data_IF_857708403069
#
_entry.id   IF_857708403069
#
_cell.length_a   1.000
_cell.length_b   1.000
_cell.length_c   1.000
_cell.angle_alpha   90.00
_cell.angle_beta   90.00
_cell.angle_gamma   90.00
#
_symmetry.space_group_name_H-M   'P 1'
#
loop_
_entity.id
_entity.type
_entity.pdbx_description
1 polymer ?
#
# COMPACT_ATOMS: atom_id res chain seq x y z
N UNK A 1 -19.57 -6.30 -1.01
CA UNK A 1 -19.37 -4.91 -0.22
C UNK A 1 -18.15 -4.11 0.06
N UNK A 2 -16.79 -5.13 0.14
CA UNK A 2 -15.84 -4.50 0.38
C UNK A 2 -15.01 -3.82 -0.96
N UNK A 3 -15.32 -4.21 -1.97
CA UNK A 3 -15.01 -3.52 -2.87
C UNK A 3 -15.67 -2.09 -3.33
N UNK A 4 -17.17 -1.69 -3.06
CA UNK A 4 -17.69 -0.84 -2.92
C UNK A 4 -17.71 -0.19 -1.79
N UNK A 5 -17.35 0.05 -0.71
CA UNK A 5 -16.77 1.20 0.30
C UNK A 5 -15.38 1.40 -0.24
N UNK A 6 -14.76 0.89 -0.51
CA UNK A 6 -13.41 1.49 -1.32
C UNK A 6 -13.82 2.92 -2.24
N UNK A 7 -14.93 3.31 -2.37
CA UNK A 7 -15.34 4.13 -2.84
C UNK A 7 -16.67 5.01 -2.09
N UNK A 8 -16.24 5.95 -1.38
CA UNK A 8 -17.54 6.74 -1.06
C UNK A 8 -18.19 7.60 -1.34
N UNK A 9 -17.67 8.04 -2.62
CA UNK A 9 -18.13 9.57 -3.47
C UNK A 9 -19.32 9.16 -3.93
N UNK A 10 -20.00 10.52 -4.26
CA UNK A 10 -21.46 10.55 -4.89
C UNK A 10 -21.81 10.82 -5.70
N UNK A 11 -20.79 10.36 -6.87
CA UNK A 11 -21.34 10.49 -8.48
C UNK A 11 -21.75 9.09 -8.40
N UNK A 12 -22.95 8.68 -8.30
CA UNK A 12 -23.52 7.34 -8.32
C UNK A 12 -24.76 7.76 -9.01
N UNK A 13 -25.60 6.54 -9.68
CA UNK A 13 -27.00 6.64 -9.11
C UNK A 13 -27.48 5.68 -8.36
N UNK A 14 -28.46 6.52 -7.44
CA UNK A 14 -29.45 6.14 -6.38
C UNK A 14 -30.92 6.03 -6.79
N UNK A 15 -30.99 4.99 -5.98
CA UNK A 15 -33.27 5.02 -6.76
C UNK A 15 -33.52 5.94 -5.70
N UNK A 16 -34.36 6.86 -6.27
CA UNK A 16 -35.19 7.74 -5.12
C UNK A 16 -35.58 6.93 -4.11
N UNK A 17 -36.25 5.74 -4.37
CA UNK A 17 -37.39 5.37 -3.44
C UNK A 17 -36.21 4.52 -2.67
N UNK A 18 -35.50 4.47 -2.73
CA UNK A 18 -34.24 3.87 -1.33
C UNK A 18 -33.89 4.94 -0.34
N UNK A 19 -33.58 6.28 -1.01
CA UNK A 19 -33.42 7.24 -0.29
C UNK A 19 -34.96 7.59 0.59
N UNK A 20 -35.88 7.82 0.05
CA UNK A 20 -36.92 8.63 0.87
C UNK A 20 -37.45 7.24 1.68
N UNK A 21 -37.34 6.12 1.29
CA UNK A 21 -37.81 4.85 2.79
C UNK A 21 -37.35 5.04 3.89
N UNK A 22 -35.89 4.62 3.34
CA UNK A 22 -34.94 4.59 4.74
C UNK A 22 -34.11 6.29 5.15
N UNK A 23 -35.19 7.31 4.64
CA UNK A 23 -34.57 9.00 5.24
C UNK A 23 -32.96 9.48 5.00
N UNK A 24 -32.29 9.01 4.01
CA UNK A 24 -31.54 8.92 3.58
C UNK A 24 -31.04 10.76 3.17
N UNK A 25 -30.46 11.37 4.11
CA UNK A 25 -30.31 12.67 3.35
C UNK A 25 -28.46 13.37 4.06
N UNK A 26 -28.12 13.79 2.66
CA UNK A 26 -26.62 14.28 3.21
C UNK A 26 -27.22 15.32 4.81
N UNK A 27 -25.80 14.96 5.59
CA UNK A 27 -25.87 15.71 6.87
C UNK A 27 -25.85 17.34 6.47
N UNK A 28 -26.49 18.32 6.84
CA UNK A 28 -26.21 19.15 6.97
C UNK A 28 -25.46 20.32 7.51
N UNK A 29 -24.67 21.42 7.27
CA UNK A 29 -23.77 21.99 8.23
C UNK A 29 -22.34 22.10 7.34
N UNK A 30 -21.17 22.09 8.13
CA UNK A 30 -19.67 22.01 7.89
C UNK A 30 -19.33 20.56 8.33
N UNK A 31 -20.10 19.42 7.77
CA UNK A 31 -19.75 18.05 8.19
C UNK A 31 -18.67 17.49 6.58
N UNK A 32 -17.47 16.99 7.62
CA UNK A 32 -16.38 16.43 6.54
C UNK A 32 -17.12 14.90 6.23
N UNK A 33 -16.50 14.48 4.88
CA UNK A 33 -16.65 13.42 4.62
C UNK A 33 -18.71 12.91 4.50
N UNK A 34 -19.46 13.75 4.34
CA UNK A 34 -20.37 13.96 4.59
C UNK A 34 -21.31 13.48 3.29
N UNK A 35 -20.63 12.85 2.53
CA UNK A 35 -21.13 12.28 1.09
C UNK A 35 -20.45 10.80 1.45
N UNK A 36 -19.57 10.60 2.04
CA UNK A 36 -18.91 8.91 2.63
C UNK A 36 -19.70 8.81 3.64
N UNK A 37 -20.53 9.73 4.64
CA UNK A 37 -21.73 8.95 5.97
C UNK A 37 -22.96 8.96 4.98
N UNK A 38 -23.45 9.48 3.85
CA UNK A 38 -24.86 9.74 2.87
C UNK A 38 -24.38 8.15 2.01
N UNK A 39 -23.65 8.31 1.63
CA UNK A 39 -23.14 6.80 0.66
C UNK A 39 -22.98 5.18 0.75
N UNK A 40 -22.56 5.44 2.55
CA UNK A 40 -22.24 4.03 3.45
C UNK A 40 -23.64 3.87 3.89
N UNK A 41 -24.67 4.58 4.26
CA UNK A 41 -26.05 4.48 4.44
C UNK A 41 -26.69 3.61 2.95
N UNK A 42 -26.47 4.23 2.29
CA UNK A 42 -27.25 3.80 0.81
C UNK A 42 -26.60 2.25 0.73
N UNK A 43 -25.16 2.42 0.64
CA UNK A 43 -24.90 1.13 0.91
C UNK A 43 -25.61 -0.01 1.99
N UNK A 44 -25.69 -0.02 2.96
CA UNK A 44 -26.40 -0.29 3.74
C UNK A 44 -27.87 -0.83 4.19
N UNK A 45 -28.76 -0.01 3.58
CA UNK A 45 -29.93 -0.29 2.85
C UNK A 45 -30.31 -0.65 2.00
N UNK A 46 -28.87 -0.75 1.01
CA UNK A 46 -29.52 -1.30 -0.32
C UNK A 46 -29.82 -2.88 -1.27
N UNK A 47 -30.41 -3.27 -1.43
CA UNK A 47 -30.65 -5.01 -1.76
C UNK A 47 -30.02 -5.73 -2.53
N UNK A 48 -29.45 -4.71 -3.49
CA UNK A 48 -28.77 -5.02 -4.61
C UNK A 48 -28.04 -3.71 -5.13
N UNK A 49 -26.51 -3.89 -5.13
CA UNK A 49 -25.35 -2.55 -5.48
C UNK A 49 -25.17 -3.33 -7.23
N UNK A 50 -24.85 -2.42 -8.30
CA UNK A 50 -24.11 -2.77 -9.54
C UNK A 50 -23.13 -2.12 -9.98
N UNK A 51 -22.32 -2.30 -10.54
CA UNK A 51 -20.99 -1.61 -11.18
C UNK A 51 -21.38 -1.62 -12.79
N UNK A 52 -20.72 -0.55 -13.10
CA UNK A 52 -21.08 -0.70 -14.75
C UNK A 52 -19.68 0.16 -15.35
N UNK A 53 -18.83 -0.46 -16.33
CA UNK A 53 -17.41 0.31 -16.28
C UNK A 53 -17.46 -0.86 -18.03
N UNK A 54 -18.01 -0.31 -18.71
CA UNK A 54 -17.99 -1.25 -20.02
C UNK A 54 -17.42 0.20 -21.08
N UNK A 55 -17.85 1.72 -20.40
CA UNK A 55 -17.18 3.15 -20.83
C UNK A 55 -16.61 4.32 -19.90
N UNK A 56 -16.40 5.32 -19.95
CA UNK A 56 -16.00 6.25 -19.05
C UNK A 56 -17.15 7.09 -18.46
N UNK A 57 -18.11 6.80 -17.85
CA UNK A 57 -19.62 7.77 -17.49
C UNK A 57 -19.22 8.62 -17.18
N UNK A 58 -17.96 9.53 -15.38
CA UNK A 58 -18.78 10.43 -15.44
C UNK A 58 -17.24 10.96 -15.06
N UNK A 59 -16.96 11.83 -15.58
CA UNK A 59 -15.51 13.10 -16.03
C UNK A 59 -15.87 14.07 -14.46
N UNK A 60 -14.68 14.26 -13.73
CA UNK A 60 -14.43 15.11 -13.06
C UNK A 60 -13.24 16.17 -13.36
N UNK A 61 -14.21 16.95 -13.20
CA UNK A 61 -13.50 18.33 -14.09
C UNK A 61 -12.37 18.95 -12.43
N UNK A 62 -11.01 19.58 -12.62
CA UNK A 62 -10.80 20.16 -11.75
C UNK A 62 -10.91 21.67 -12.07
N UNK A 63 -11.38 22.31 -11.19
CA UNK A 63 -11.58 23.57 -11.57
C UNK A 63 -9.78 24.61 -11.01
N UNK A 64 -10.10 25.51 -12.31
CA UNK A 64 -8.86 26.52 -12.29
C UNK A 64 -9.00 27.49 -11.18
N UNK A 65 -7.95 27.74 -10.66
CA UNK A 65 -7.64 28.05 -9.18
C UNK A 65 -7.75 27.38 -7.84
N UNK A 66 -8.15 26.26 -7.80
CA UNK A 66 -7.63 25.32 -6.90
C UNK A 66 -8.63 25.48 -5.60
N UNK A 67 -9.49 26.45 -5.53
CA UNK A 67 -10.74 26.76 -4.64
C UNK A 67 -11.80 25.84 -4.10
N UNK A 68 -11.52 24.59 -3.64
CA UNK A 68 -13.14 24.03 -3.36
C UNK A 68 -13.10 24.13 -1.79
N UNK A 69 -14.53 23.98 -1.35
CA UNK A 69 -14.81 24.38 0.17
C UNK A 69 -13.68 23.22 0.91
N UNK A 70 -13.14 22.40 0.76
CA UNK A 70 -12.61 21.13 1.45
C UNK A 70 -10.78 21.67 0.93
N UNK A 71 -10.64 22.96 0.85
CA UNK A 71 -9.43 23.41 1.06
C UNK A 71 -8.72 23.79 2.22
N UNK A 72 -10.02 24.54 2.77
CA UNK A 72 -9.95 24.84 4.81
C UNK A 72 -8.94 23.85 5.54
N UNK A 73 -8.01 23.78 6.19
CA UNK A 73 -7.37 22.95 6.79
C UNK A 73 -8.42 22.15 7.81
N UNK A 74 -8.23 21.00 7.58
CA UNK A 74 -9.42 19.61 8.16
C UNK A 74 -8.99 20.22 9.60
N UNK A 75 -10.12 19.94 9.95
CA UNK A 75 -10.04 19.80 11.61
C UNK A 75 -9.30 18.03 11.86
N UNK A 76 -8.53 17.63 12.78
CA UNK A 76 -8.63 16.32 13.23
C UNK A 76 -9.61 15.68 14.16
N UNK A 77 -10.00 17.08 14.56
CA UNK A 77 -11.42 16.35 15.79
C UNK A 77 -12.50 15.80 14.56
N UNK A 78 -13.08 16.72 13.94
CA UNK A 78 -14.12 17.02 13.44
C UNK A 78 -13.85 15.80 11.84
N UNK A 79 -12.87 15.80 11.44
CA UNK A 79 -12.68 14.97 10.33
C UNK A 79 -12.87 13.44 10.92
N UNK A 80 -11.93 13.16 12.16
CA UNK A 80 -11.92 11.74 13.21
C UNK A 80 -13.72 11.22 13.40
N UNK A 81 -14.52 12.13 13.64
CA UNK A 81 -15.88 12.05 13.97
C UNK A 81 -16.64 11.63 12.91
N UNK A 82 -16.02 12.50 11.67
CA UNK A 82 -16.80 12.21 10.42
C UNK A 82 -16.80 10.63 10.15
N UNK A 83 -15.23 9.74 10.23
CA UNK A 83 -15.02 8.62 9.79
C UNK A 83 -15.67 7.78 11.24
N UNK A 84 -15.38 8.21 12.61
CA UNK A 84 -16.19 7.60 13.44
C UNK A 84 -17.71 7.00 12.84
N UNK A 85 -18.61 8.11 12.71
CA UNK A 85 -19.63 7.90 11.92
C UNK A 85 -19.79 6.88 11.27
N UNK A 86 -19.14 7.20 10.30
CA UNK A 86 -19.01 5.65 9.11
C UNK A 86 -18.87 4.42 9.62
N UNK A 87 -17.71 4.33 10.27
CA UNK A 87 -17.79 2.54 11.20
C UNK A 87 -18.77 2.38 11.78
N UNK A 88 -19.30 3.31 12.69
CA UNK A 88 -20.61 3.32 13.74
C UNK A 88 -21.73 2.42 12.89
N UNK A 89 -22.02 3.15 11.68
CA UNK A 89 -23.11 2.79 10.71
C UNK A 89 -22.61 1.55 9.97
N UNK A 90 -21.21 1.05 9.51
CA UNK A 90 -20.82 -0.08 9.41
C UNK A 90 -21.34 -1.38 9.92
N UNK A 91 -20.79 -1.06 11.78
CA UNK A 91 -20.90 -1.99 12.93
C UNK A 91 -22.36 -1.87 13.14
N UNK A 92 -23.11 -1.50 13.00
CA UNK A 92 -24.66 -1.89 13.57
C UNK A 92 -25.50 -2.33 12.23
N UNK A 93 -24.86 -1.71 11.09
CA UNK A 93 -25.88 -1.68 9.85
C UNK A 93 -25.65 -2.83 8.90
N UNK A 94 -24.27 -3.33 9.59
CA UNK A 94 -24.26 -4.71 8.44
C UNK A 94 -24.51 -6.35 9.12
N UNK A 95 -25.39 -6.81 8.38
CA UNK A 95 -26.14 -8.19 8.81
C UNK A 95 -24.61 -9.06 9.67
N UNK A 96 -23.59 -9.22 8.89
CA UNK A 96 -22.05 -9.55 9.66
C UNK A 96 -20.93 -9.14 10.09
N UNK A 97 -21.03 -9.75 11.32
CA UNK A 97 -19.94 -8.40 12.12
C UNK A 97 -18.82 -8.99 11.55
N UNK A 98 -18.31 -10.43 11.39
CA UNK A 98 -16.77 -10.14 11.19
C UNK A 98 -16.36 -9.75 10.21
N UNK A 99 -17.47 -9.53 8.98
CA UNK A 99 -17.11 -9.17 7.95
C UNK A 99 -17.01 -7.48 8.12
N UNK A 100 -18.35 -6.92 8.69
CA UNK A 100 -18.36 -5.63 9.30
C UNK A 100 -16.93 -4.95 10.13
N UNK A 101 -16.24 -5.68 10.89
CA UNK A 101 -14.93 -5.74 11.26
C UNK A 101 -13.85 -5.22 9.93
N UNK A 102 -13.62 -6.04 9.03
CA UNK A 102 -13.01 -5.97 7.66
C UNK A 102 -13.79 -4.60 7.17
N UNK A 103 -14.55 -4.23 7.01
CA UNK A 103 -14.52 -3.46 6.19
C UNK A 103 -14.10 -1.73 6.96
N UNK A 104 -14.48 -1.70 8.76
CA UNK A 104 -13.70 -0.92 9.28
C UNK A 104 -12.35 -0.86 9.28
N UNK A 105 -11.63 -1.82 9.13
CA UNK A 105 -10.16 -1.81 9.13
C UNK A 105 -10.04 -1.32 7.83
N UNK A 106 -10.62 -1.29 6.79
CA UNK A 106 -10.22 -1.04 5.42
C UNK A 106 -10.70 0.58 5.37
N UNK A 107 -11.51 1.16 6.10
CA UNK A 107 -11.80 2.32 6.55
C UNK A 107 -10.58 3.03 6.90
N UNK A 108 -10.34 2.53 8.31
CA UNK A 108 -9.35 2.97 9.14
C UNK A 108 -8.13 3.06 8.15
N UNK A 109 -7.82 2.11 7.35
CA UNK A 109 -6.33 1.74 6.63
C UNK A 109 -6.51 3.15 5.39
N UNK A 110 -7.33 3.45 5.41
CA UNK A 110 -7.77 4.64 3.95
C UNK A 110 -7.43 5.77 4.66
N UNK A 111 -8.36 6.38 5.28
CA UNK A 111 -8.97 7.68 6.03
C UNK A 111 -8.40 8.07 6.98
N UNK A 112 -7.96 7.08 7.87
CA UNK A 112 -6.83 7.38 9.28
C UNK A 112 -5.83 7.19 9.22
N UNK A 113 -5.15 5.85 8.77
CA UNK A 113 -3.48 5.21 9.14
C UNK A 113 -3.09 6.26 7.87
N UNK A 114 -3.69 6.52 6.87
CA UNK A 114 -3.09 7.26 5.64
C UNK A 114 -2.64 8.90 6.10
N UNK A 115 -2.89 8.94 6.85
CA UNK A 115 -2.66 10.63 7.66
C UNK A 115 -1.40 10.37 7.99
N UNK A 116 -0.61 9.20 8.26
CA UNK A 116 0.83 9.77 8.82
C UNK A 116 1.63 9.20 7.62
N UNK A 117 1.15 9.25 6.38
CA UNK A 117 2.04 8.91 5.20
C UNK A 117 3.24 10.10 5.79
N UNK A 118 4.83 9.70 4.66
CA UNK A 118 5.75 10.15 5.87
C UNK A 118 5.87 11.77 5.53
N UNK A 119 5.73 12.39 4.25
CA UNK A 119 6.10 13.39 3.50
C UNK A 119 4.68 14.81 4.36
N UNK A 120 3.31 14.06 4.30
CA UNK A 120 2.51 14.91 4.87
C UNK A 120 2.47 14.76 6.34
N UNK A 121 3.06 13.87 7.53
CA UNK A 121 3.35 13.95 8.72
C UNK A 121 4.18 14.58 8.91
N UNK A 122 5.40 14.80 8.73
CA UNK A 122 6.30 15.56 8.99
C UNK A 122 6.06 17.50 8.57
N UNK A 123 5.28 17.60 7.84
CA UNK A 123 5.27 18.91 6.99
C UNK A 123 3.80 19.48 8.44
N UNK A 124 3.60 18.61 9.45
CA UNK A 124 2.39 19.01 10.54
C UNK A 124 3.52 19.64 11.63
N UNK A 125 3.07 20.80 11.89
CA UNK A 125 3.59 21.10 13.34
C UNK A 125 2.91 20.25 14.52
N UNK A 126 4.10 20.31 15.83
CA UNK A 126 3.97 19.43 17.14
C UNK A 126 2.65 19.19 17.48
N UNK A 127 2.29 20.23 18.02
CA UNK A 127 0.48 20.66 18.55
C UNK A 127 -0.48 20.17 17.47
N UNK A 128 -0.29 19.95 16.14
CA UNK A 128 -1.28 19.38 15.30
C UNK A 128 -1.45 17.90 14.86
N UNK A 129 0.17 17.39 15.16
CA UNK A 129 0.35 16.19 15.32
C UNK A 129 0.01 15.15 16.38
N UNK A 130 -0.13 15.84 17.05
CA UNK A 130 -0.86 15.52 18.60
C UNK A 130 -2.13 15.55 18.57
N UNK A 131 -2.36 16.22 18.26
CA UNK A 131 -3.79 16.24 17.94
C UNK A 131 -4.77 15.13 17.18
N UNK A 132 -3.96 15.07 15.94
CA UNK A 132 -3.93 13.91 15.06
C UNK A 132 -3.88 12.81 15.71
N UNK A 133 -2.94 12.48 16.39
CA UNK A 133 -2.58 11.33 17.06
C UNK A 133 -3.67 10.70 18.54
N UNK A 134 -4.31 11.70 19.27
CA UNK A 134 -5.08 11.28 19.95
C UNK A 134 -6.04 11.56 19.64
N UNK A 135 -6.64 11.93 18.28
CA UNK A 135 -8.21 11.50 17.89
C UNK A 135 -8.38 10.36 17.32
N UNK A 136 -7.27 9.92 16.34
CA UNK A 136 -7.17 8.67 15.58
C UNK A 136 -6.87 7.06 16.72
N UNK A 137 -6.17 7.88 17.91
CA UNK A 137 -6.56 7.13 19.34
C UNK A 137 -7.48 6.35 19.35
N UNK A 138 -8.12 7.54 19.67
CA UNK A 138 -9.79 6.67 20.57
C UNK A 138 -10.43 6.57 19.74
N UNK A 139 -10.56 7.03 17.98
CA UNK A 139 -11.23 6.43 16.85
C UNK A 139 -10.73 4.60 16.89
N UNK A 140 -9.30 4.68 17.50
CA UNK A 140 -8.77 2.77 17.01
C UNK A 140 -9.28 1.93 18.04
N UNK A 141 -9.25 2.70 19.63
CA UNK A 141 -9.67 2.16 20.57
C UNK A 141 -11.42 2.00 20.50
N UNK A 142 -11.80 2.79 20.05
CA UNK A 142 -13.50 2.48 20.03
C UNK A 142 -14.30 1.39 18.72
N UNK A 143 -13.62 1.68 17.76
CA UNK A 143 -13.91 1.17 16.24
C UNK A 143 -12.72 -0.22 15.63
N UNK A 144 -11.91 -0.79 16.24
CA UNK A 144 -10.86 -1.70 15.88
C UNK A 144 -10.38 -2.24 16.78
N UNK A 145 -10.87 -3.91 16.90
CA UNK A 145 -10.17 -4.46 17.93
C UNK A 145 -8.55 -4.52 17.51
N UNK A 146 -7.87 -4.98 18.67
CA UNK A 146 -6.45 -4.91 18.50
C UNK A 146 -6.04 -5.74 18.02
N UNK A 147 -6.69 -7.72 17.77
CA UNK A 147 -6.35 -8.42 16.94
C UNK A 147 -6.46 -7.97 15.21
N UNK A 148 -7.07 -7.32 14.65
CA UNK A 148 -7.21 -6.91 13.93
C UNK A 148 -6.41 -6.32 12.92
N UNK A 149 -5.47 -6.00 14.06
CA UNK A 149 -3.90 -5.48 13.32
C UNK A 149 -2.86 -6.35 12.57
N UNK A 150 -2.99 -7.71 12.78
CA UNK A 150 -2.78 -8.83 12.11
C UNK A 150 -2.86 -8.63 10.71
N UNK A 151 -4.19 -8.36 10.41
CA UNK A 151 -4.36 -8.28 8.76
C UNK A 151 -3.99 -7.04 8.25
N UNK A 152 -3.35 -5.94 8.88
CA UNK A 152 -2.43 -5.19 8.37
C UNK A 152 -0.62 -4.98 7.86
N UNK A 153 -1.21 -4.58 6.66
CA UNK A 153 0.45 -4.94 6.20
C UNK A 153 1.47 -3.59 6.84
N UNK A 154 3.16 -3.65 6.28
CA UNK A 154 3.55 -2.52 6.48
C UNK A 154 3.21 -1.66 5.67
N UNK A 155 2.70 -0.05 6.19
CA UNK A 155 3.72 0.31 7.03
C UNK A 155 2.34 0.54 8.12
N UNK A 156 1.40 0.28 7.58
CA UNK A 156 0.16 0.35 8.47
C UNK A 156 0.03 -0.55 9.66
N UNK A 157 0.27 -1.79 10.15
CA UNK A 157 0.39 -2.67 11.13
C UNK A 157 1.20 -1.26 12.23
N UNK A 158 2.37 -1.33 11.88
CA UNK A 158 3.22 -0.26 12.97
C UNK A 158 2.50 1.28 13.10
N UNK A 159 1.79 1.98 12.22
CA UNK A 159 1.18 2.74 12.51
C UNK A 159 0.10 2.87 13.00
N UNK A 160 -0.38 1.56 13.35
CA UNK A 160 -1.79 1.11 14.53
C UNK A 160 -1.10 0.89 15.76
N UNK A 161 -0.33 0.25 15.90
CA UNK A 161 0.35 0.24 17.08
C UNK A 161 1.05 1.45 17.57
N UNK A 162 1.49 2.00 17.25
CA UNK A 162 2.36 3.36 17.41
C UNK A 162 0.77 4.47 17.28
N UNK A 163 -0.13 4.95 17.23
CA UNK A 163 -1.39 5.08 16.97
C UNK A 163 -1.82 4.92 18.49
N UNK A 164 -2.27 3.65 18.59
CA UNK A 164 -3.00 2.82 20.11
C UNK A 164 -1.85 4.04 21.05
N UNK A 165 -0.25 3.47 20.85
CA UNK A 165 -0.20 3.64 21.80
C UNK A 165 0.44 4.97 22.27
N UNK A 166 -0.13 6.47 21.38
CA UNK A 166 -0.13 8.06 21.26
C UNK A 166 1.22 8.00 21.02
N UNK A 167 2.23 7.16 20.72
CA UNK A 167 3.94 7.62 20.32
C UNK A 167 3.91 8.20 19.09
N UNK A 168 3.78 9.81 19.52
CA UNK A 168 4.19 10.45 18.22
C UNK A 168 5.68 10.71 17.58
N UNK A 169 6.62 10.60 18.84
CA UNK A 169 7.59 10.34 18.55
C UNK A 169 8.12 9.10 17.43
N UNK A 170 7.30 8.17 18.12
CA UNK A 170 7.74 6.25 17.26
C UNK A 170 7.17 6.88 15.75
N UNK A 171 5.87 7.56 15.65
CA UNK A 171 5.37 7.76 14.32
C UNK A 171 6.18 8.41 13.18
N UNK A 172 7.29 9.61 14.18
CA UNK A 172 7.95 10.24 12.93
C UNK A 172 8.98 9.42 13.04
N UNK A 173 10.08 8.33 14.04
CA UNK A 173 11.00 7.62 13.34
C UNK A 173 10.73 6.31 12.24
N UNK A 174 9.42 5.88 12.35
CA UNK A 174 8.76 5.15 11.56
C UNK A 174 8.74 5.60 10.17
N UNK A 175 8.10 6.95 9.94
CA UNK A 175 8.57 8.08 8.59
C UNK A 175 9.54 8.04 8.13
N UNK A 176 10.77 8.24 9.25
CA UNK A 176 12.10 7.94 8.75
C UNK A 176 12.27 6.46 7.50
N UNK A 177 12.02 5.53 8.68
CA UNK A 177 12.40 4.08 7.96
C UNK A 177 11.00 3.54 6.39
N UNK A 178 10.03 4.18 6.41
CA UNK A 178 9.44 4.32 5.31
C UNK A 178 9.96 4.91 4.41
N UNK A 179 10.68 6.05 4.32
CA UNK A 179 11.32 6.76 3.19
C UNK A 179 12.33 5.69 2.70
N UNK A 180 12.90 5.46 3.72
CA UNK A 180 14.39 4.87 3.41
C UNK A 180 14.20 3.35 2.86
N UNK A 181 12.77 2.49 2.94
CA UNK A 181 12.34 1.47 2.98
C UNK A 181 11.57 1.80 1.64
N UNK A 182 11.79 2.98 1.23
CA UNK A 182 10.97 3.18 -0.40
C UNK A 182 11.92 3.33 -1.42
N UNK A 183 13.13 2.84 -0.93
CA UNK A 183 14.07 3.24 -2.16
C UNK A 183 14.03 2.21 -3.28
N UNK A 184 14.49 2.87 -4.44
CA UNK A 184 14.43 1.67 -5.72
C UNK A 184 15.45 0.74 -5.95
N UNK A 185 15.74 -0.13 -6.45
CA UNK A 185 16.80 -0.86 -6.05
C UNK A 185 16.60 -1.02 -7.87
N UNK A 186 18.13 -1.01 -8.13
CA UNK A 186 18.60 -1.10 -9.50
C UNK A 186 19.83 -2.16 -9.46
N UNK A 187 19.93 -3.32 -10.17
CA UNK A 187 20.71 -3.88 -10.78
C UNK A 187 22.19 -3.57 -11.38
N UNK A 188 23.13 -3.36 -11.33
CA UNK A 188 24.38 -3.42 -11.97
C UNK A 188 24.51 -4.67 -13.53
N UNK A 189 25.13 -3.85 -14.73
CA UNK A 189 25.27 -5.26 -15.36
C UNK A 189 25.44 -6.23 -14.98
N UNK A 190 24.45 -7.59 -15.19
CA UNK A 190 24.58 -9.21 -14.44
C UNK A 190 25.92 -9.80 -14.97
N UNK A 191 26.51 -10.33 -14.62
CA UNK A 191 27.69 -11.50 -14.95
C UNK A 191 27.14 -12.54 -14.18
N UNK A 192 27.02 -13.37 -15.73
CA UNK A 192 26.63 -15.17 -15.60
C UNK A 192 28.02 -15.24 -15.45
N UNK A 193 28.18 -16.52 -14.34
CA UNK A 193 28.97 -17.67 -14.19
C UNK A 193 28.18 -19.14 -14.65
N UNK A 194 29.05 -20.00 -14.60
CA UNK A 194 28.28 -21.27 -14.91
C UNK A 194 27.60 -21.92 -13.67
N UNK A 195 28.08 -21.42 -13.00
CA UNK A 195 27.01 -21.94 -11.62
C UNK A 195 26.00 -20.58 -10.64
N UNK A 196 26.22 -19.20 -11.07
CA UNK A 196 25.76 -18.23 -10.43
C UNK A 196 25.35 -17.36 -11.14
N UNK A 197 24.53 -16.48 -10.89
CA UNK A 197 24.49 -15.10 -11.15
C UNK A 197 24.45 -14.47 -10.56
N UNK A 198 25.37 -13.35 -10.77
CA UNK A 198 26.14 -12.12 -9.88
C UNK A 198 25.90 -10.46 -10.78
N UNK A 199 25.17 -9.91 -9.25
CA UNK A 199 25.42 -8.20 -10.08
C UNK A 199 25.29 -7.70 -8.43
N UNK A 200 25.86 -6.57 -8.68
CA UNK A 200 25.40 -5.29 -7.90
C UNK A 200 23.96 -4.95 -7.94
N UNK A 201 23.68 -4.33 -6.28
CA UNK A 201 22.48 -3.92 -6.42
C UNK A 201 22.48 -2.51 -5.53
N UNK A 202 22.45 -1.58 -6.36
CA UNK A 202 22.47 -0.26 -5.84
C UNK A 202 20.97 0.12 -5.51
N UNK A 203 21.01 0.77 -4.31
CA UNK A 203 19.82 1.59 -3.88
C UNK A 203 19.88 3.22 -4.25
N UNK A 204 18.61 3.82 -5.22
CA UNK A 204 18.38 5.14 -5.56
C UNK A 204 18.56 6.25 -3.91
N UNK A 205 18.57 5.69 -2.89
CA UNK A 205 18.36 6.37 -1.64
C UNK A 205 19.62 6.02 -1.34
N UNK A 206 20.10 6.85 -0.22
CA UNK A 206 21.26 6.53 0.34
C UNK A 206 20.46 6.68 1.86
N UNK A 207 20.80 5.25 2.43
CA UNK A 207 20.44 5.08 3.54
C UNK A 207 21.38 3.34 4.28
N UNK A 208 21.31 3.47 5.62
CA UNK A 208 21.67 1.84 6.56
C UNK A 208 20.63 1.10 6.20
N UNK A 209 20.93 0.16 5.75
CA UNK A 209 20.11 -1.32 5.84
C UNK A 209 20.52 -2.18 7.23
N UNK A 210 19.56 -2.77 7.82
CA UNK A 210 20.24 -3.81 8.52
C UNK A 210 20.06 -5.40 7.85
N UNK A 211 19.43 -5.78 6.64
CA UNK A 211 19.38 -6.29 5.68
C UNK A 211 19.14 -6.51 4.44
N UNK A 212 19.50 -6.84 3.39
CA UNK A 212 18.57 -6.63 2.22
C UNK A 212 18.91 -8.44 1.30
N UNK A 213 17.96 -8.09 1.02
CA UNK A 213 17.60 -9.25 0.93
C UNK A 213 16.65 -9.58 -1.06
N UNK A 214 17.32 -10.07 -2.55
CA UNK A 214 16.79 -10.81 -3.22
C UNK A 214 15.90 -11.75 -3.18
N UNK A 215 14.74 -11.53 -4.29
CA UNK A 215 13.59 -12.85 -4.32
C UNK A 215 13.49 -12.91 -6.22
N UNK A 216 13.89 -13.99 -6.21
CA UNK A 216 13.38 -14.79 -7.25
C UNK A 216 12.54 -15.43 -7.73
N UNK A 217 11.31 -15.00 -7.94
CA UNK A 217 9.97 -15.26 -7.69
C UNK A 217 9.28 -15.65 -9.56
N UNK A 218 8.88 -16.86 -8.93
CA UNK A 218 8.21 -17.71 -10.56
C UNK A 218 7.01 -16.74 -10.80
N UNK A 219 6.86 -16.45 -12.06
CA UNK A 219 5.58 -15.95 -12.84
C UNK A 219 4.19 -16.85 -12.26
N UNK A 220 4.47 -17.88 -12.55
CA UNK A 220 3.77 -19.32 -13.36
C UNK A 220 3.10 -19.63 -11.90
N UNK A 221 3.88 -19.69 -10.57
CA UNK A 221 3.60 -20.11 -9.67
C UNK A 221 3.61 -19.74 -8.15
N UNK A 222 4.45 -18.43 -8.35
CA UNK A 222 4.66 -17.68 -7.33
C UNK A 222 5.32 -18.34 -6.59
N UNK A 223 6.13 -19.35 -6.80
CA UNK A 223 7.52 -19.91 -6.17
C UNK A 223 8.55 -19.06 -5.93
N UNK A 224 9.56 -18.82 -4.33
CA UNK A 224 10.02 -18.07 -4.55
C UNK A 224 11.82 -18.67 -3.66
N UNK A 225 12.40 -17.64 -4.71
CA UNK A 225 13.92 -18.44 -3.78
C UNK A 225 14.19 -17.39 -3.49
N UNK A 226 15.59 -17.09 -2.12
CA UNK A 226 15.40 -15.76 -1.61
C UNK A 226 17.18 -16.19 -1.32
N UNK A 227 17.88 -15.07 -1.78
CA UNK A 227 19.03 -14.56 -1.53
C UNK A 227 19.43 -13.77 -0.77
N UNK A 228 19.96 -14.04 0.09
CA UNK A 228 21.05 -13.24 0.96
C UNK A 228 22.01 -11.82 0.61
N UNK A 229 22.19 -10.72 0.66
CA UNK A 229 23.07 -9.78 0.01
C UNK A 229 24.31 -9.77 0.43
N UNK A 230 25.59 -9.71 0.00
CA UNK A 230 26.65 -9.30 0.50
C UNK A 230 26.63 -7.74 1.44
N UNK A 231 27.14 -7.66 2.33
CA UNK A 231 27.32 -6.05 2.94
C UNK A 231 27.93 -5.29 2.21
N UNK A 232 26.88 -4.24 2.53
CA UNK A 232 27.27 -2.87 1.71
C UNK A 232 26.24 -1.43 2.52
N UNK A 233 27.13 -0.20 2.04
CA UNK A 233 26.51 0.58 2.13
C UNK A 233 25.22 1.14 1.02
N UNK A 234 25.57 1.69 0.01
CA UNK A 234 24.49 1.68 -1.11
C UNK A 234 24.81 0.85 -2.51
N UNK A 235 25.45 -0.56 -2.02
CA UNK A 235 25.97 -1.43 -3.36
C UNK A 235 26.16 -2.49 -2.54
N UNK A 236 24.94 -3.51 -2.92
CA UNK A 236 24.93 -4.97 -2.27
C UNK A 236 25.38 -5.67 -3.16
N UNK A 237 26.27 -7.44 -2.89
CA UNK A 237 26.95 -7.89 -4.14
C UNK A 237 25.42 -8.97 -4.20
N UNK A 238 25.32 -9.36 -4.77
CA UNK A 238 23.63 -10.78 -5.28
C UNK A 238 24.38 -11.54 -5.78
N UNK A 239 24.33 -12.79 -5.14
CA UNK A 239 25.08 -14.18 -5.55
C UNK A 239 23.47 -14.70 -5.60
N UNK A 240 23.02 -15.18 -6.75
CA UNK A 240 22.01 -16.35 -6.63
C UNK A 240 22.63 -17.57 -7.57
N UNK A 241 22.72 -18.54 -6.92
CA UNK A 241 23.24 -19.88 -7.21
C UNK A 241 22.28 -20.58 -8.47
N UNK A 242 23.01 -20.68 -9.48
CA UNK A 242 21.90 -21.12 -10.56
C UNK A 242 20.91 -22.79 -10.16
N UNK A 243 21.61 -23.50 -9.19
CA UNK A 243 20.94 -24.65 -8.76
C UNK A 243 19.81 -24.15 -7.54
N UNK A 244 19.45 -23.03 -7.29
CA UNK A 244 18.47 -22.76 -7.07
C UNK A 244 17.32 -22.40 -8.00
N UNK A 245 17.89 -21.52 -8.80
CA UNK A 245 16.76 -20.94 -9.71
C UNK A 245 16.15 -21.70 -10.38
N UNK A 246 17.35 -22.88 -10.73
CA UNK A 246 16.64 -24.16 -11.84
C UNK A 246 15.29 -24.91 -10.80
N UNK A 247 15.42 -25.13 -9.67
CA UNK A 247 14.23 -25.50 -8.73
C UNK A 247 13.24 -25.02 -9.28
N UNK A 248 12.93 -23.31 -9.38
CA UNK A 248 11.64 -22.89 -9.84
C UNK A 248 11.38 -23.54 -11.33
N UNK A 249 12.11 -24.39 -12.10
CA UNK A 249 12.00 -25.18 -13.33
C UNK A 249 11.90 -24.11 -14.14
N UNK A 250 11.50 -24.58 -15.56
CA UNK A 250 11.14 -23.67 -16.96
C UNK A 250 10.10 -22.46 -17.03
N UNK A 251 10.33 -21.70 -15.98
CA UNK A 251 9.54 -19.88 -15.98
C UNK A 251 10.29 -19.59 -16.04
N UNK A 252 9.45 -17.95 -16.30
CA UNK A 252 9.49 -16.52 -16.35
C UNK A 252 9.84 -16.27 -14.94
N UNK A 253 10.90 -15.36 -14.28
CA UNK A 253 11.31 -15.28 -13.31
C UNK A 253 11.56 -13.88 -13.38
N UNK A 254 11.14 -13.46 -11.89
CA UNK A 254 11.14 -11.72 -11.86
C UNK A 254 12.14 -11.48 -10.30
N UNK A 255 12.83 -11.08 -10.61
CA UNK A 255 13.84 -10.69 -9.74
C UNK A 255 13.43 -9.54 -8.46
N UNK A 256 13.14 -9.43 -7.00
CA UNK A 256 12.85 -8.46 -6.38
C UNK A 256 13.90 -7.95 -4.96
N UNK A 257 13.83 -6.91 -4.88
CA UNK A 257 14.48 -6.72 -3.45
C UNK A 257 13.44 -6.38 -2.13
N UNK A 258 13.84 -7.11 -1.16
CA UNK A 258 13.45 -6.63 0.11
C UNK A 258 14.29 -6.00 1.19
N UNK A 259 14.06 -5.06 1.61
CA UNK A 259 14.89 -4.01 2.46
C UNK A 259 14.22 -5.04 4.04
N UNK A 260 15.35 -4.35 4.73
CA UNK A 260 14.91 -4.70 6.38
C UNK A 260 15.60 -3.23 7.24
N UNK A 261 15.00 -3.06 7.76
CA UNK A 261 15.45 -1.80 8.43
C UNK A 261 14.36 -1.51 9.89
N UNK A 262 15.31 -0.94 11.19
CA UNK A 262 14.68 -0.44 12.68
C UNK A 262 13.03 -1.69 12.61
N UNK A 263 13.49 -3.20 12.42
CA UNK A 263 12.71 -4.29 12.86
C UNK A 263 11.83 -4.40 11.61
N UNK A 264 11.82 -3.48 10.40
CA UNK A 264 10.47 -3.51 9.65
C UNK A 264 11.03 -4.00 8.29
N UNK A 265 10.43 -4.81 7.57
CA UNK A 265 10.55 -5.33 6.14
C UNK A 265 9.78 -4.11 5.46
N UNK A 266 10.05 -3.68 3.97
CA UNK A 266 10.04 -3.29 3.13
C UNK A 266 8.62 -4.29 2.10
N UNK A 267 7.47 -4.06 1.73
CA UNK A 267 6.78 -4.91 0.93
C UNK A 267 8.08 -5.16 -0.81
N UNK A 268 7.89 -5.99 -1.22
CA UNK A 268 9.05 -6.39 -2.13
C UNK A 268 9.33 -5.65 -3.27
N UNK A 269 10.03 -5.11 -3.86
CA UNK A 269 10.44 -4.09 -4.77
C UNK A 269 10.81 -4.48 -6.15
N UNK A 270 10.57 -4.43 -7.28
CA UNK A 270 11.25 -4.89 -8.46
C UNK A 270 12.75 -4.27 -8.90
N UNK A 271 13.81 -5.11 -9.05
CA UNK A 271 14.80 -4.95 -9.56
C UNK A 271 14.75 -3.98 -10.58
N UNK A 272 15.44 -3.18 -10.75
CA UNK A 272 15.32 -2.30 -11.87
C UNK A 272 16.66 -2.93 -12.98
N UNK A 273 16.41 -3.53 -14.02
CA UNK A 273 17.51 -3.64 -15.52
C UNK A 273 18.38 -2.45 -15.72
N UNK A 274 19.88 -2.57 -15.36
CA UNK A 274 20.66 -1.38 -15.88
C UNK A 274 20.49 -1.40 -17.05
N UNK A 275 20.70 0.42 -17.04
CA UNK A 275 20.72 1.38 -18.18
C UNK A 275 21.75 0.91 -19.07
N UNK A 276 22.82 0.26 -18.75
CA UNK A 276 23.70 -0.44 -20.17
C UNK A 276 23.78 -1.08 -20.77
N UNK A 277 22.16 -1.98 -20.16
CA UNK A 277 22.09 -3.05 -21.06
C UNK A 277 22.06 -4.19 -20.20
N UNK A 278 21.69 -5.28 -21.42
CA UNK A 278 21.51 -7.11 -20.50
C UNK A 278 22.53 -7.95 -21.14
N UNK A 279 23.63 -8.69 -20.58
CA UNK A 279 24.19 -9.35 -21.32
C UNK A 279 22.99 -9.98 -22.36
N UNK A 280 23.69 -10.77 -23.89
CA UNK A 280 23.05 -12.00 -24.49
C UNK A 280 23.74 -13.29 -24.47
N UNK A 281 23.12 -14.90 -25.10
CA UNK A 281 23.42 -15.78 -24.88
C UNK A 281 23.78 -16.39 -23.69
N UNK A 282 22.80 -16.96 -22.63
CA UNK A 282 22.79 -17.54 -21.53
C UNK A 282 22.57 -19.14 -22.46
N UNK A 283 23.49 -20.24 -21.97
CA UNK A 283 23.11 -21.90 -21.64
C UNK A 283 22.07 -21.84 -20.99
N UNK A 284 20.87 -22.34 -21.18
CA UNK A 284 19.60 -22.53 -20.44
C UNK A 284 18.97 -21.47 -19.71
N UNK A 285 19.31 -20.00 -20.03
CA UNK A 285 18.39 -18.98 -19.55
C UNK A 285 18.45 -17.33 -20.46
N UNK A 286 17.71 -16.44 -20.19
CA UNK A 286 18.00 -15.39 -20.75
C UNK A 286 17.38 -14.40 -19.83
N UNK A 287 17.98 -13.29 -19.39
CA UNK A 287 17.92 -11.99 -19.06
C UNK A 287 17.56 -11.37 -19.80
N UNK A 288 16.80 -10.41 -18.96
CA UNK A 288 15.97 -9.46 -20.06
C UNK A 288 15.13 -8.81 -18.85
N UNK A 289 15.20 -7.31 -19.93
CA UNK A 289 14.14 -6.56 -19.47
C UNK A 289 12.78 -6.36 -19.38
N UNK A 290 11.93 -6.46 -18.40
CA UNK A 290 10.32 -5.92 -18.91
C UNK A 290 9.90 -4.70 -19.23
N UNK A 291 8.43 -4.33 -20.20
CA UNK A 291 8.15 -3.34 -20.55
C UNK A 291 8.42 -2.07 -19.67
N UNK A 292 8.71 -2.27 -18.63
CA UNK A 292 8.54 -1.09 -17.26
C UNK A 292 10.02 -1.10 -16.66
N UNK A 293 11.22 -2.07 -17.36
CA UNK A 293 12.35 -1.69 -17.29
C UNK A 293 12.74 -2.62 -16.10
N UNK A 294 11.74 -3.44 -15.89
CA UNK A 294 12.53 -4.73 -14.57
C UNK A 294 13.50 -5.76 -15.19
N UNK A 295 14.65 -6.05 -13.94
CA UNK A 295 14.90 -7.53 -14.71
C UNK A 295 14.10 -8.30 -14.58
N UNK A 296 14.91 -9.63 -15.29
CA UNK A 296 14.16 -10.79 -15.05
C UNK A 296 14.73 -12.08 -15.69
N UNK A 297 14.18 -13.52 -15.42
CA UNK A 297 15.36 -14.20 -16.44
C UNK A 297 14.03 -15.04 -17.10
N UNK A 298 14.41 -15.52 -18.36
CA UNK A 298 13.62 -16.47 -19.11
C UNK A 298 14.33 -17.53 -19.29
N UNK A 299 13.77 -18.64 -18.00
CA UNK A 299 14.71 -20.30 -18.34
C UNK A 299 13.18 -21.46 -18.80
N UNK A 300 12.93 -20.69 -19.94
CA UNK A 300 11.48 -21.79 -20.68
C UNK A 300 12.33 -22.13 -22.01
N UNK A 301 13.34 -21.92 -22.47
CA UNK A 301 13.92 -22.89 -23.41
C UNK A 301 16.01 -22.47 -23.00
N UNK A 302 16.28 -23.42 -23.49
CA UNK A 302 17.65 -23.90 -23.10
C UNK A 302 18.42 -23.29 -24.15
N UNK A 303 17.96 -23.12 -25.76
CA UNK A 303 19.30 -23.30 -26.32
C UNK A 303 19.13 -21.55 -27.08
N UNK A 304 19.71 -21.21 -26.03
CA UNK A 304 19.61 -19.14 -26.62
C UNK A 304 21.24 -18.67 -26.84
#
# INVERSE_FOLDING_TARGET
MRDMLASLSPQKLFRRELLDRHGIRFPEGKVRLEDGIMVTRCYLASRRTAVTADYDYYFLHAREGGANISFERTSPIGYTDSVAKIASLIEHGHPDTDHAKQLVLDLYRRKVLRSYAPRRFRSMSSGRRRRWVAAHADFVEAHVPAEMDAHLNFPFRQRSQLVRARDEQGLLRLAGTEVALAATPLATVPELGENTLFFGLRLDRGSTYDDVRVLARSRANGAEVVAACGPGDRMFQVVLPRAQLDRLGPVLIDLYARLHRDGCDSPPRRIQAPEQGLPTGLSGARLYATVHGNLSIDQRRSDW
#
